data_IF_064862929302
#
_entry.id   IF_064862929302
#
_cell.length_a   1.000
_cell.length_b   1.000
_cell.length_c   1.000
_cell.angle_alpha   90.00
_cell.angle_beta   90.00
_cell.angle_gamma   90.00
#
_symmetry.space_group_name_H-M   'P 1'
#
loop_
_entity.id
_entity.type
_entity.pdbx_description
1 polymer ?
#
# COMPACT_ATOMS: atom_id res chain seq x y z
N UNK A 1 -75.41 -113.23 6.94
CA UNK A 1 -74.16 -113.16 7.24
C UNK A 1 -73.06 -111.55 6.61
N UNK A 2 -73.45 -111.58 4.81
CA UNK A 2 -73.04 -110.87 4.27
C UNK A 2 -73.31 -109.17 4.23
N UNK A 3 -74.39 -109.19 5.22
CA UNK A 3 -74.65 -106.88 5.27
C UNK A 3 -73.63 -107.05 6.40
N UNK A 4 -73.68 -107.62 7.10
CA UNK A 4 -72.64 -107.53 8.78
C UNK A 4 -71.23 -107.45 8.05
N UNK A 5 -70.60 -107.94 7.27
CA UNK A 5 -69.17 -107.96 7.00
C UNK A 5 -68.99 -106.57 5.65
N UNK A 6 -70.14 -106.39 5.15
CA UNK A 6 -70.26 -104.76 4.18
C UNK A 6 -69.89 -103.68 5.43
N UNK A 7 -70.96 -103.58 6.23
CA UNK A 7 -71.06 -102.52 7.25
C UNK A 7 -69.84 -102.22 8.12
N UNK A 8 -69.16 -103.51 8.44
CA UNK A 8 -67.74 -103.81 9.05
C UNK A 8 -66.42 -103.20 8.31
N UNK A 9 -66.24 -103.50 6.93
CA UNK A 9 -65.38 -103.30 5.89
C UNK A 9 -65.56 -101.21 5.46
N UNK A 10 -66.95 -101.01 5.67
CA UNK A 10 -67.35 -99.76 5.18
C UNK A 10 -66.73 -98.75 6.52
N UNK A 11 -67.20 -99.46 7.62
CA UNK A 11 -66.81 -98.78 9.06
C UNK A 11 -65.17 -98.49 9.01
N UNK A 12 -64.42 -99.40 8.72
CA UNK A 12 -62.79 -100.17 8.95
C UNK A 12 -62.41 -99.01 7.74
N UNK A 13 -63.24 -98.52 6.54
CA UNK A 13 -62.76 -98.24 5.54
C UNK A 13 -62.87 -96.54 5.63
N UNK A 14 -63.26 -96.14 6.37
CA UNK A 14 -63.59 -94.79 6.92
C UNK A 14 -63.07 -94.38 8.01
N UNK A 15 -62.70 -95.36 9.07
CA UNK A 15 -61.63 -95.28 10.16
C UNK A 15 -60.10 -94.78 9.03
N UNK A 16 -60.01 -95.85 8.38
CA UNK A 16 -58.79 -95.18 7.74
C UNK A 16 -58.72 -93.93 6.80
N UNK A 17 -59.61 -93.97 6.10
CA UNK A 17 -59.65 -92.52 5.59
C UNK A 17 -59.67 -91.72 6.64
N UNK A 18 -60.49 -91.35 7.76
CA UNK A 18 -60.23 -90.41 8.46
C UNK A 18 -59.06 -90.08 9.44
N UNK A 19 -58.60 -91.18 9.63
CA UNK A 19 -57.33 -91.24 9.90
C UNK A 19 -55.63 -90.76 8.98
N UNK A 20 -56.06 -91.22 8.08
CA UNK A 20 -55.10 -90.14 6.69
C UNK A 20 -55.41 -89.14 6.35
N UNK A 21 -56.34 -88.62 6.69
CA UNK A 21 -57.12 -87.44 6.29
C UNK A 21 -56.98 -86.27 7.66
N UNK A 22 -56.33 -86.85 8.39
CA UNK A 22 -55.90 -86.02 9.84
C UNK A 22 -54.43 -86.23 10.02
N UNK A 23 -53.68 -87.27 9.49
CA UNK A 23 -52.47 -86.91 9.16
C UNK A 23 -51.80 -86.12 7.77
N UNK A 24 -53.11 -86.17 6.99
CA UNK A 24 -52.35 -85.20 5.87
C UNK A 24 -52.80 -83.81 6.52
N UNK A 25 -53.30 -83.46 7.40
CA UNK A 25 -54.11 -81.87 7.79
C UNK A 25 -52.78 -81.91 8.51
N UNK A 26 -52.41 -82.60 9.69
CA UNK A 26 -51.29 -82.59 10.38
C UNK A 26 -50.10 -82.00 9.73
N UNK A 27 -49.81 -83.01 8.67
CA UNK A 27 -48.59 -82.86 8.09
C UNK A 27 -48.53 -81.47 7.59
N UNK A 28 -49.71 -80.88 6.64
CA UNK A 28 -49.57 -79.54 5.90
C UNK A 28 -49.52 -78.52 7.18
N UNK A 29 -50.12 -78.64 8.21
CA UNK A 29 -50.22 -77.81 9.33
C UNK A 29 -48.57 -77.61 9.96
N UNK A 30 -47.84 -78.88 9.89
CA UNK A 30 -46.50 -78.91 10.47
C UNK A 30 -45.97 -77.94 9.24
N UNK A 31 -45.86 -78.39 7.70
CA UNK A 31 -45.08 -77.79 6.92
C UNK A 31 -45.40 -76.15 6.48
N UNK A 32 -46.78 -75.80 6.84
CA UNK A 32 -46.95 -73.98 6.41
C UNK A 32 -46.47 -73.39 8.11
N UNK A 33 -45.99 -74.06 9.03
CA UNK A 33 -45.83 -73.55 10.11
C UNK A 33 -44.03 -73.58 10.30
N UNK A 34 -43.38 -74.12 9.70
CA UNK A 34 -42.01 -74.72 9.34
C UNK A 34 -41.58 -73.45 8.20
N UNK A 35 -42.08 -73.16 7.24
CA UNK A 35 -42.48 -72.13 6.30
C UNK A 35 -42.47 -71.10 6.56
N UNK A 36 -43.76 -70.59 7.87
CA UNK A 36 -43.61 -69.65 7.79
C UNK A 36 -42.52 -68.80 8.99
N UNK A 37 -42.70 -69.96 9.65
CA UNK A 37 -41.47 -69.83 10.80
C UNK A 37 -39.66 -69.27 9.74
N UNK A 38 -39.42 -70.04 8.49
CA UNK A 38 -38.43 -70.12 8.42
C UNK A 38 -38.72 -68.17 7.81
N UNK A 39 -39.47 -67.67 6.59
CA UNK A 39 -39.73 -66.41 6.20
C UNK A 39 -39.85 -65.78 7.08
N UNK A 40 -40.48 -65.85 8.37
CA UNK A 40 -40.50 -65.03 9.73
C UNK A 40 -38.76 -64.86 10.14
N UNK A 41 -37.48 -65.61 10.35
CA UNK A 41 -36.56 -65.65 10.96
C UNK A 41 -36.04 -64.94 9.81
N UNK A 42 -35.69 -65.41 8.51
CA UNK A 42 -34.85 -64.52 7.45
C UNK A 42 -35.69 -62.90 7.35
N UNK A 43 -37.01 -62.90 7.84
CA UNK A 43 -37.05 -61.33 7.64
C UNK A 43 -36.65 -60.56 8.79
N UNK A 44 -36.56 -61.60 9.91
CA UNK A 44 -35.71 -60.96 11.43
C UNK A 44 -34.54 -60.88 11.08
N UNK A 45 -33.71 -61.80 10.29
CA UNK A 45 -31.75 -61.80 10.19
C UNK A 45 -32.38 -60.82 9.15
N UNK A 46 -32.58 -60.17 8.38
CA UNK A 46 -32.47 -59.42 7.32
C UNK A 46 -32.58 -57.58 7.93
N UNK A 47 -33.44 -57.89 8.92
CA UNK A 47 -33.93 -56.46 9.44
C UNK A 47 -32.81 -56.33 10.64
N UNK A 48 -32.37 -57.64 11.55
CA UNK A 48 -31.30 -57.18 12.29
C UNK A 48 -30.03 -56.28 11.38
N UNK A 49 -29.49 -57.48 10.43
CA UNK A 49 -28.12 -56.51 9.57
C UNK A 49 -28.78 -55.34 9.10
N UNK A 50 -29.79 -55.10 8.56
CA UNK A 50 -30.19 -53.52 7.93
C UNK A 50 -29.88 -52.51 9.72
N UNK A 51 -30.42 -52.66 10.67
CA UNK A 51 -30.17 -52.00 11.93
C UNK A 51 -28.86 -52.03 12.12
N UNK A 52 -28.14 -53.21 12.02
CA UNK A 52 -26.55 -52.92 12.65
C UNK A 52 -25.94 -51.87 11.40
N UNK A 53 -26.14 -52.47 9.87
CA UNK A 53 -25.26 -51.67 9.00
C UNK A 53 -26.01 -50.05 9.47
N UNK A 54 -26.94 -49.41 9.88
CA UNK A 54 -27.60 -48.27 9.76
C UNK A 54 -26.96 -47.64 11.19
N UNK A 55 -26.53 -48.17 11.75
CA UNK A 55 -25.93 -47.97 13.08
C UNK A 55 -24.59 -47.96 12.93
N UNK A 56 -23.85 -48.64 12.32
CA UNK A 56 -22.34 -48.50 11.99
C UNK A 56 -22.58 -47.07 11.08
N UNK A 57 -23.51 -47.19 9.78
CA UNK A 57 -23.39 -45.48 8.98
C UNK A 57 -23.70 -44.35 10.14
N UNK A 58 -24.42 -44.24 10.59
CA UNK A 58 -25.01 -42.99 12.02
C UNK A 58 -23.62 -42.94 12.69
N UNK A 59 -23.01 -43.84 13.00
CA UNK A 59 -21.62 -44.11 14.14
C UNK A 59 -20.26 -43.27 13.24
N UNK A 60 -20.07 -43.67 11.62
CA UNK A 60 -19.44 -43.40 11.03
C UNK A 60 -19.73 -41.83 10.39
N UNK A 61 -20.75 -41.51 10.48
CA UNK A 61 -21.42 -40.14 10.19
C UNK A 61 -21.17 -39.20 11.35
N UNK A 62 -21.42 -39.74 12.59
CA UNK A 62 -20.98 -38.68 13.48
C UNK A 62 -19.42 -38.44 13.92
N UNK A 63 -18.44 -39.62 13.66
CA UNK A 63 -17.10 -39.43 13.64
C UNK A 63 -16.46 -38.36 12.48
N UNK A 64 -17.36 -38.49 11.39
CA UNK A 64 -16.78 -37.30 10.01
C UNK A 64 -17.75 -36.11 10.59
N UNK A 65 -18.77 -36.02 11.27
CA UNK A 65 -18.93 -34.10 11.69
C UNK A 65 -18.06 -33.97 12.68
N UNK A 66 -17.95 -34.56 13.73
CA UNK A 66 -16.49 -34.37 14.86
C UNK A 66 -15.39 -33.76 14.29
N UNK A 67 -14.69 -34.63 13.45
CA UNK A 67 -13.57 -34.38 13.13
C UNK A 67 -13.85 -33.09 11.99
N UNK A 68 -14.64 -32.55 11.22
CA UNK A 68 -15.11 -31.48 10.10
C UNK A 68 -15.30 -30.36 11.38
N UNK A 69 -15.86 -30.89 12.69
CA UNK A 69 -15.95 -29.39 13.32
C UNK A 69 -14.72 -29.32 13.95
N UNK A 70 -13.45 -30.51 14.58
CA UNK A 70 -12.44 -29.79 14.71
C UNK A 70 -11.24 -29.13 13.43
N UNK A 71 -11.34 -29.38 12.67
CA UNK A 71 -11.02 -29.22 11.64
C UNK A 71 -11.25 -27.39 11.11
N UNK A 72 -12.59 -27.22 11.24
CA UNK A 72 -13.49 -26.12 11.07
C UNK A 72 -12.59 -25.24 12.11
N UNK A 73 -12.44 -25.43 13.61
CA UNK A 73 -12.04 -24.79 14.96
C UNK A 73 -10.81 -24.48 14.50
N UNK A 74 -9.65 -25.28 14.05
CA UNK A 74 -8.33 -25.39 13.64
C UNK A 74 -8.35 -24.27 11.98
N UNK A 75 -9.04 -24.38 11.35
CA UNK A 75 -8.88 -23.05 10.69
C UNK A 75 -9.26 -21.70 10.99
N UNK A 76 -10.67 -21.56 11.87
CA UNK A 76 -10.57 -20.08 12.35
C UNK A 76 -9.70 -19.69 13.52
N UNK A 77 -9.01 -20.66 14.12
CA UNK A 77 -7.90 -20.49 14.55
C UNK A 77 -6.48 -19.91 14.21
N UNK A 78 -6.44 -20.98 13.02
CA UNK A 78 -5.72 -20.24 12.15
C UNK A 78 -5.63 -19.14 11.20
N UNK A 79 -6.85 -18.68 10.83
CA UNK A 79 -7.16 -17.80 9.86
C UNK A 79 -6.98 -16.50 11.06
N UNK A 80 -7.13 -16.35 12.47
CA UNK A 80 -7.35 -15.23 13.15
C UNK A 80 -5.82 -15.20 13.90
N UNK A 81 -5.15 -16.08 13.55
CA UNK A 81 -3.34 -15.93 13.86
C UNK A 81 -2.99 -14.99 12.21
N UNK A 82 -3.27 -15.49 11.30
CA UNK A 82 -2.37 -14.99 10.15
C UNK A 82 -3.07 -13.71 9.91
N UNK A 83 -4.51 -13.23 10.65
CA UNK A 83 -5.11 -11.83 10.27
C UNK A 83 -3.85 -10.73 10.98
N UNK A 84 -3.86 -11.47 12.25
CA UNK A 84 -3.31 -10.36 13.43
C UNK A 84 -1.84 -10.62 12.88
N UNK A 85 -1.02 -11.87 12.14
CA UNK A 85 0.62 -11.40 11.71
C UNK A 85 0.87 -10.08 11.06
N UNK A 86 -0.63 -10.84 9.50
CA UNK A 86 -0.76 -9.88 8.85
C UNK A 86 -0.61 -8.05 9.46
N UNK A 87 -1.60 -7.92 10.08
CA UNK A 87 -1.42 -6.83 10.98
C UNK A 87 -0.77 -5.96 11.47
N UNK A 88 -0.06 -6.87 11.97
CA UNK A 88 1.61 -6.62 12.45
C UNK A 88 2.60 -6.05 11.77
N UNK A 89 2.78 -7.14 10.88
CA UNK A 89 3.43 -6.50 9.33
C UNK A 89 3.44 -5.59 8.52
N UNK A 90 2.09 -5.26 8.72
CA UNK A 90 1.62 -3.95 8.10
C UNK A 90 1.98 -2.76 8.45
N UNK A 91 1.13 -2.74 10.03
CA UNK A 91 1.93 -1.49 11.03
C UNK A 91 3.25 -1.20 10.92
N UNK A 92 4.42 -2.42 10.69
CA UNK A 92 5.68 -2.61 11.23
C UNK A 92 6.18 -2.06 9.88
N UNK A 93 6.05 -2.47 8.74
CA UNK A 93 6.05 -1.59 7.11
C UNK A 93 5.53 0.00 7.16
N UNK A 94 4.38 0.12 7.65
CA UNK A 94 3.89 1.43 7.54
C UNK A 94 4.77 2.13 8.84
N UNK A 95 5.04 1.89 9.62
CA UNK A 95 6.12 2.87 10.52
C UNK A 95 7.52 3.10 9.92
N UNK A 96 8.21 1.70 8.92
CA UNK A 96 9.02 1.92 8.52
C UNK A 96 9.24 2.75 7.18
N UNK A 97 8.21 3.05 6.61
CA UNK A 97 7.94 3.83 5.88
C UNK A 97 7.57 5.47 6.26
N UNK A 98 7.01 5.37 7.01
CA UNK A 98 7.05 6.57 8.01
C UNK A 98 7.97 7.08 8.18
N UNK A 99 9.21 6.29 8.85
CA UNK A 99 10.45 6.80 9.37
C UNK A 99 11.30 7.43 8.04
N UNK A 100 11.03 5.96 6.98
CA UNK A 100 12.07 6.46 5.87
C UNK A 100 11.34 7.65 5.17
N UNK A 101 9.97 8.26 4.94
CA UNK A 101 9.73 9.52 4.30
C UNK A 101 10.43 10.27 4.81
N UNK A 102 10.09 10.74 6.42
CA UNK A 102 10.60 11.70 7.59
C UNK A 102 11.80 12.30 7.27
N UNK A 103 13.12 11.20 7.28
CA UNK A 103 14.48 11.38 6.68
C UNK A 103 14.84 11.55 5.20
N UNK A 104 14.04 11.09 4.72
CA UNK A 104 14.20 11.59 3.14
C UNK A 104 14.26 12.91 3.04
N UNK A 105 12.65 13.45 3.37
CA UNK A 105 12.07 14.59 3.35
C UNK A 105 12.92 15.63 4.06
N UNK A 106 13.48 15.41 5.51
CA UNK A 106 14.67 16.32 6.11
C UNK A 106 15.40 16.31 5.42
N UNK A 107 16.41 15.60 4.96
CA UNK A 107 17.51 15.40 3.69
C UNK A 107 17.42 16.34 2.62
N UNK A 108 15.99 15.99 1.76
CA UNK A 108 15.82 17.27 1.11
C UNK A 108 15.74 18.41 1.09
N UNK A 109 14.37 19.02 2.24
CA UNK A 109 15.01 20.13 2.64
C UNK A 109 15.91 20.82 3.13
N UNK A 110 16.99 19.95 4.13
CA UNK A 110 18.09 20.75 4.61
C UNK A 110 18.96 21.02 3.20
N UNK A 111 18.88 20.10 2.39
CA UNK A 111 19.87 20.32 0.66
C UNK A 111 19.49 21.50 0.42
N UNK A 112 18.33 21.92 -0.12
CA UNK A 112 17.15 23.16 -0.73
C UNK A 112 17.38 24.08 0.31
N UNK A 113 17.58 24.10 1.45
CA UNK A 113 17.67 25.05 2.49
C UNK A 113 19.42 25.79 2.30
N UNK A 114 20.31 25.11 2.34
CA UNK A 114 22.01 25.11 1.83
C UNK A 114 22.08 25.70 0.22
N UNK A 115 21.23 24.83 -0.75
CA UNK A 115 21.50 25.66 -1.84
C UNK A 115 20.73 26.90 -2.15
N UNK A 116 19.80 27.21 -1.12
CA UNK A 116 18.94 29.03 -1.27
C UNK A 116 19.99 30.06 -0.17
N UNK A 117 20.32 29.06 0.77
CA UNK A 117 21.15 29.94 1.86
C UNK A 117 22.61 30.39 0.64
N UNK A 118 23.19 29.70 0.12
CA UNK A 118 24.19 30.01 -0.67
C UNK A 118 24.18 30.59 -2.22
N UNK A 119 22.54 30.71 -2.78
CA UNK A 119 22.46 31.68 -3.58
C UNK A 119 21.87 33.28 -3.04
N UNK A 120 21.41 33.12 -1.72
CA UNK A 120 21.65 34.53 -0.69
C UNK A 120 22.69 35.01 -0.68
N UNK A 121 23.82 34.51 -0.16
CA UNK A 121 24.83 34.84 -0.06
C UNK A 121 25.71 35.47 -1.20
N UNK A 122 25.83 34.63 -2.16
CA UNK A 122 25.91 34.98 -3.82
C UNK A 122 25.24 36.47 -3.84
N UNK A 123 24.32 36.26 -3.78
CA UNK A 123 23.10 37.71 -4.15
C UNK A 123 23.94 38.62 -3.16
N UNK A 124 23.59 38.46 -2.08
CA UNK A 124 24.14 39.87 -1.13
C UNK A 124 25.70 40.46 -1.61
N UNK A 125 26.52 39.25 -2.26
CA UNK A 125 27.76 39.80 -2.00
C UNK A 125 28.10 40.55 -3.73
N UNK A 126 26.96 39.71 -4.67
CA UNK A 126 27.11 41.03 -5.62
C UNK A 126 26.18 42.26 -5.35
N UNK A 127 25.43 42.57 -4.63
CA UNK A 127 24.80 43.45 -3.85
C UNK A 127 25.61 44.88 -3.64
N UNK A 128 26.31 44.09 -2.68
CA UNK A 128 27.62 44.76 -2.36
C UNK A 128 28.32 45.19 -3.10
N UNK A 129 28.97 44.36 -3.84
CA UNK A 129 29.45 45.01 -5.43
C UNK A 129 29.09 46.12 -5.98
N UNK A 130 27.75 45.98 -5.99
CA UNK A 130 27.32 47.08 -7.64
C UNK A 130 27.04 48.26 -6.22
N UNK A 131 26.48 48.25 -5.19
CA UNK A 131 26.62 49.58 -4.13
C UNK A 131 27.79 50.13 -4.25
N UNK A 132 29.30 49.21 -4.14
CA UNK A 132 30.57 50.06 -4.14
C UNK A 132 30.73 50.80 -5.67
N UNK A 133 30.47 49.88 -6.73
CA UNK A 133 30.64 50.26 -7.89
C UNK A 133 29.58 51.51 -8.38
N UNK A 134 28.31 51.68 -8.25
CA UNK A 134 27.13 53.09 -8.39
C UNK A 134 28.00 53.60 -7.23
N UNK A 135 28.53 53.66 -6.12
CA UNK A 135 29.11 55.27 -5.38
C UNK A 135 30.56 55.21 -5.80
N UNK A 136 30.95 54.54 -6.60
CA UNK A 136 32.32 54.96 -7.26
C UNK A 136 31.89 55.93 -7.94
N UNK A 137 31.08 55.43 -9.52
CA UNK A 137 30.35 56.22 -9.93
C UNK A 137 29.60 57.24 -10.40
N UNK A 138 29.45 57.37 -8.63
CA UNK A 138 28.52 59.02 -8.41
C UNK A 138 29.36 60.00 -7.68
N UNK A 139 30.28 59.38 -6.85
CA UNK A 139 31.58 60.20 -6.94
C UNK A 139 32.52 60.59 -8.25
N UNK A 140 32.88 59.65 -9.02
CA UNK A 140 33.50 59.90 -10.52
C UNK A 140 32.72 61.28 -11.11
N UNK A 141 31.60 61.06 -11.20
CA UNK A 141 30.46 62.12 -11.87
C UNK A 141 30.29 63.53 -11.34
N UNK A 142 30.22 63.48 -9.92
CA UNK A 142 30.33 64.57 -8.86
C UNK A 142 31.57 65.36 -9.08
N UNK A 143 33.02 64.60 -9.61
CA UNK A 143 34.27 65.30 -9.80
C UNK A 143 33.94 66.14 -11.20
N UNK A 144 33.73 65.36 -12.35
CA UNK A 144 33.46 66.05 -13.51
C UNK A 144 32.82 66.87 -13.63
N UNK A 145 31.39 67.01 -12.87
CA UNK A 145 30.64 67.90 -13.31
C UNK A 145 31.21 69.48 -12.57
N UNK A 146 31.71 68.95 -11.21
CA UNK A 146 32.70 70.24 -10.94
C UNK A 146 33.77 70.96 -11.51
N UNK A 147 34.43 70.37 -12.09
CA UNK A 147 35.45 70.39 -13.20
C UNK A 147 34.86 71.22 -14.32
N UNK A 148 34.07 70.78 -14.80
CA UNK A 148 32.73 71.23 -15.98
C UNK A 148 32.55 72.85 -15.43
N UNK A 149 32.11 73.04 -14.22
CA UNK A 149 31.46 74.21 -14.23
C UNK A 149 32.55 75.26 -13.79
N UNK A 150 34.07 74.96 -12.93
CA UNK A 150 35.25 75.04 -12.58
C UNK A 150 35.96 76.26 -14.27
N UNK A 151 35.81 75.08 -15.24
CA UNK A 151 36.13 75.56 -16.63
C UNK A 151 35.05 76.69 -17.02
N UNK A 152 33.77 76.40 -17.29
CA UNK A 152 33.00 77.66 -17.42
C UNK A 152 32.86 78.42 -16.51
N UNK A 153 33.07 78.97 -15.50
CA UNK A 153 33.45 80.38 -14.33
C UNK A 153 34.92 80.59 -14.74
N UNK A 154 35.87 79.98 -14.91
CA UNK A 154 37.42 80.56 -15.27
C UNK A 154 36.95 81.34 -16.93
N UNK A 155 36.57 80.71 -17.56
CA UNK A 155 36.47 80.93 -19.00
C UNK A 155 35.28 82.24 -18.99
N UNK A 156 34.05 82.20 -18.24
CA UNK A 156 33.54 83.95 -18.09
C UNK A 156 34.24 84.43 -17.27
N UNK A 157 34.92 84.56 -16.29
CA UNK A 157 36.25 85.48 -15.47
C UNK A 157 37.03 85.84 -16.40
N UNK A 158 37.93 85.03 -17.01
CA UNK A 158 39.01 85.58 -18.15
C UNK A 158 38.98 85.13 -19.33
N UNK A 159 37.88 86.44 -20.08
CA UNK A 159 37.14 85.89 -22.06
C UNK A 159 39.08 85.89 -22.40
N UNK A 160 39.64 86.62 -22.50
CA UNK A 160 40.92 85.93 -23.14
C UNK A 160 42.38 85.43 -23.16
N UNK A 161 41.96 84.57 -22.17
CA UNK A 161 42.87 83.68 -21.20
C UNK A 161 42.34 82.36 -22.33
N UNK A 162 43.26 81.32 -22.03
CA UNK A 162 42.81 79.67 -22.61
C UNK A 162 42.86 78.72 -21.26
N UNK A 163 41.68 78.57 -21.80
CA UNK A 163 41.58 77.58 -20.22
C UNK A 163 41.48 75.96 -21.21
N UNK A 164 42.12 75.05 -20.40
CA UNK A 164 41.66 73.44 -21.14
C UNK A 164 41.85 72.30 -20.11
N UNK A 165 40.89 71.57 -19.87
CA UNK A 165 41.04 70.05 -18.93
C UNK A 165 42.36 69.78 -19.52
N UNK A 166 43.11 68.99 -18.24
CA UNK A 166 43.88 68.18 -18.36
C UNK A 166 43.91 66.96 -18.45
N UNK A 167 43.90 65.92 -20.17
CA UNK A 167 43.42 64.59 -19.63
C UNK A 167 43.53 63.76 -18.50
N UNK A 168 42.65 63.27 -18.42
CA UNK A 168 42.25 61.55 -17.39
C UNK A 168 43.66 61.17 -17.79
N UNK A 169 44.30 60.62 -16.22
CA UNK A 169 45.43 60.28 -16.32
C UNK A 169 46.91 60.75 -16.28
N UNK A 170 47.47 62.24 -16.34
CA UNK A 170 48.25 63.05 -16.09
C UNK A 170 48.05 63.40 -14.21
N UNK A 171 49.24 63.18 -13.93
CA UNK A 171 49.02 63.61 -12.56
C UNK A 171 49.40 64.96 -12.04
N UNK A 172 48.93 66.15 -11.72
CA UNK A 172 48.72 67.21 -11.78
C UNK A 172 47.57 67.75 -11.66
N UNK A 173 47.62 69.37 -11.89
CA UNK A 173 45.60 70.32 -11.72
C UNK A 173 45.68 69.53 -12.44
N UNK A 174 43.97 70.10 -12.46
CA UNK A 174 42.90 69.89 -13.28
C UNK A 174 42.23 69.96 -13.83
N UNK A 175 42.74 71.57 -14.39
CA UNK A 175 42.73 72.83 -15.45
C UNK A 175 43.73 73.44 -15.89
N UNK A 176 44.76 73.53 -17.33
CA UNK A 176 45.80 74.33 -17.51
C UNK A 176 44.88 75.75 -17.71
N UNK A 177 45.57 77.11 -17.15
CA UNK A 177 44.70 78.21 -17.78
C UNK A 177 46.05 79.09 -18.05
N UNK A 178 46.09 79.18 -19.36
CA UNK A 178 46.92 79.73 -20.09
C UNK A 178 46.58 81.33 -20.17
N UNK A 179 47.21 82.65 -19.49
CA UNK A 179 47.24 83.93 -19.13
C UNK A 179 47.89 84.42 -20.25
N UNK A 180 47.12 85.21 -21.06
CA UNK A 180 47.43 85.92 -22.03
C UNK A 180 47.34 87.80 -22.05
N UNK A 181 48.21 87.99 -22.46
CA UNK A 181 48.25 89.51 -22.73
C UNK A 181 47.37 90.25 -23.46
N UNK A 182 46.97 91.71 -23.34
CA UNK A 182 45.91 92.53 -23.93
C UNK A 182 46.18 92.66 -25.85
N UNK A 183 47.70 91.45 -26.04
CA UNK A 183 47.59 91.50 -27.55
C UNK A 183 47.62 89.69 -27.75
N UNK A 184 46.49 89.02 -26.74
CA UNK A 184 46.48 87.90 -26.96
C UNK A 184 47.63 86.87 -27.04
N UNK A 185 48.88 87.32 -26.62
CA UNK A 185 49.80 86.36 -26.34
C UNK A 185 50.26 85.78 -24.98
N UNK A 186 50.56 84.48 -25.10
CA UNK A 186 50.65 84.22 -23.66
C UNK A 186 52.02 84.11 -23.17
N UNK A 187 51.62 84.81 -21.40
CA UNK A 187 52.10 85.51 -21.20
C UNK A 187 52.74 84.96 -19.72
N UNK A 188 51.78 83.78 -19.05
CA UNK A 188 51.78 82.95 -18.00
C UNK A 188 51.04 81.68 -17.99
N UNK A 189 51.35 80.89 -17.06
CA UNK A 189 51.04 79.48 -16.71
C UNK A 189 50.24 79.26 -15.31
N UNK A 190 49.40 79.06 -15.56
CA UNK A 190 48.59 78.48 -13.69
C UNK A 190 48.17 77.14 -14.06
N UNK A 191 48.34 76.26 -13.31
CA UNK A 191 48.37 74.91 -13.20
C UNK A 191 48.04 74.25 -11.82
#
# INVERSE_FOLDING_TARGET
MSEAIASRIHAEVETALHEEYERRLRAAVQQARAESREEHDRAVADLLNQIVEQRRRADDAQKRELALLKRARELEERQGELDLEVARRVDAEKKQIEAELRRVSAEQYSLKIKEKDSQIDDLKALLEEARRKSEQGSQERQGEVLEMDLEETLERAFPHDEIRPVPKGMRGADLLHEVRDGALQPCGAII
#
